data_IF_460464500004
#
_entry.id   IF_460464500004
#
_cell.length_a   1.000
_cell.length_b   1.000
_cell.length_c   1.000
_cell.angle_alpha   90.00
_cell.angle_beta   90.00
_cell.angle_gamma   90.00
#
_symmetry.space_group_name_H-M   'P 1'
#
loop_
_entity.id
_entity.type
_entity.pdbx_description
1 polymer ?
#
# COMPACT_ATOMS: atom_id res chain seq x y z
N UNK A 1 6.50 3.64 -10.97
CA UNK A 1 5.90 3.85 -9.48
C UNK A 1 4.93 5.28 -9.50
N UNK A 2 5.57 6.47 -9.60
CA UNK A 2 4.67 7.59 -9.44
C UNK A 2 4.29 8.07 -10.74
N UNK A 3 4.60 7.47 -11.58
CA UNK A 3 3.46 7.31 -12.48
C UNK A 3 2.10 6.79 -12.68
N UNK A 4 1.84 5.95 -11.80
CA UNK A 4 1.05 5.14 -11.85
C UNK A 4 0.02 5.89 -10.85
N UNK A 5 0.47 6.21 -9.68
CA UNK A 5 0.12 7.31 -8.66
C UNK A 5 -0.29 8.22 -9.44
N UNK A 6 0.08 9.00 -10.02
CA UNK A 6 -0.52 9.97 -10.98
C UNK A 6 -1.95 9.89 -11.79
N UNK A 7 -1.17 8.38 -12.59
CA UNK A 7 -2.60 8.21 -13.30
C UNK A 7 -4.13 8.15 -12.52
N UNK A 8 -3.84 7.35 -11.08
CA UNK A 8 -4.47 6.75 -10.73
C UNK A 8 -5.33 8.39 -9.97
N UNK A 9 -4.59 9.54 -9.77
CA UNK A 9 -4.92 10.86 -9.07
C UNK A 9 -5.98 11.29 -10.47
N UNK A 10 -5.36 11.24 -11.36
CA UNK A 10 -6.25 11.90 -12.68
C UNK A 10 -7.42 11.12 -12.90
N UNK A 11 -7.60 10.21 -12.50
CA UNK A 11 -8.89 9.40 -12.99
C UNK A 11 -9.88 9.55 -11.76
N UNK A 12 -9.36 10.11 -10.85
CA UNK A 12 -10.23 10.16 -9.39
C UNK A 12 -10.39 11.87 -9.31
N UNK A 13 -10.17 12.66 -10.25
CA UNK A 13 -10.10 13.81 -10.40
C UNK A 13 -9.89 14.62 -9.66
N UNK A 14 -8.06 13.62 -8.65
CA UNK A 14 -7.85 14.82 -7.73
C UNK A 14 -6.52 15.98 -8.38
N UNK A 15 -6.16 16.35 -6.80
CA UNK A 15 -5.26 17.58 -7.59
C UNK A 15 -3.64 17.09 -7.12
N UNK A 16 -3.40 17.07 -8.71
CA UNK A 16 -1.71 16.31 -8.58
C UNK A 16 -0.84 17.67 -7.80
N UNK A 17 0.26 17.13 -7.12
CA UNK A 17 1.19 17.97 -6.48
C UNK A 17 2.17 18.23 -7.52
N UNK A 18 2.54 19.59 -7.52
CA UNK A 18 3.51 20.49 -8.64
C UNK A 18 4.98 20.02 -7.57
N UNK A 19 4.74 19.46 -6.64
CA UNK A 19 6.27 19.08 -5.48
C UNK A 19 5.85 18.13 -4.71
N UNK A 20 6.61 17.42 -4.37
CA UNK A 20 6.23 16.51 -3.28
C UNK A 20 7.29 15.95 -2.80
N UNK A 21 7.32 15.00 -1.36
CA UNK A 21 8.73 14.97 -0.52
C UNK A 21 8.59 13.29 -0.23
N UNK A 22 9.50 12.55 -0.02
CA UNK A 22 9.28 11.37 1.21
C UNK A 22 9.40 11.70 2.60
N UNK A 23 8.92 11.20 3.60
CA UNK A 23 8.64 11.04 4.79
C UNK A 23 9.46 10.09 5.34
N UNK A 24 10.16 9.63 6.67
CA UNK A 24 10.78 8.55 7.42
C UNK A 24 9.80 8.62 8.93
N UNK A 25 9.10 7.59 8.17
CA UNK A 25 7.85 6.96 9.43
C UNK A 25 8.54 6.03 10.32
N UNK A 26 8.68 6.32 11.69
CA UNK A 26 9.75 5.67 12.63
C UNK A 26 8.91 4.03 13.08
N UNK A 27 9.24 3.52 12.77
CA UNK A 27 8.18 1.79 12.51
C UNK A 27 9.31 0.90 13.25
N UNK A 28 9.09 0.13 14.57
CA UNK A 28 10.27 -0.91 14.77
C UNK A 28 9.53 -1.96 15.34
N UNK A 29 9.74 -2.82 14.07
CA UNK A 29 9.18 -3.96 13.57
C UNK A 29 10.34 -5.10 12.91
N UNK A 30 10.71 -6.18 13.23
CA UNK A 30 11.12 -6.87 12.08
C UNK A 30 11.32 -7.03 11.08
N UNK A 31 9.96 -6.68 10.28
CA UNK A 31 9.95 -6.42 8.80
C UNK A 31 10.62 -5.39 8.51
N UNK A 32 10.71 -4.57 8.92
CA UNK A 32 11.50 -3.25 8.77
C UNK A 32 12.62 -2.65 9.39
N UNK A 33 13.76 -3.21 9.71
CA UNK A 33 15.14 -3.52 10.03
C UNK A 33 15.58 -2.27 10.04
N UNK A 34 15.68 -1.59 9.12
CA UNK A 34 16.14 -0.07 9.47
C UNK A 34 15.33 0.94 10.69
N UNK A 35 14.50 0.44 11.06
CA UNK A 35 13.27 1.58 11.72
C UNK A 35 12.64 2.31 12.03
N UNK A 36 12.72 2.38 10.12
CA UNK A 36 11.49 3.44 9.33
C UNK A 36 11.30 3.13 8.16
N UNK A 37 10.24 3.38 7.98
CA UNK A 37 9.22 3.01 6.52
C UNK A 37 9.77 4.53 5.78
N UNK A 38 10.12 4.03 4.52
CA UNK A 38 9.55 5.46 3.61
C UNK A 38 8.05 5.76 2.93
N UNK A 39 7.83 7.10 3.09
CA UNK A 39 6.61 7.04 3.36
C UNK A 39 6.11 8.83 2.57
N UNK A 40 4.76 9.24 2.27
CA UNK A 40 4.60 10.41 2.57
C UNK A 40 3.31 11.14 3.21
N UNK A 41 3.38 12.06 3.96
CA UNK A 41 2.51 12.54 4.66
C UNK A 41 1.86 13.90 4.33
N UNK A 42 3.17 14.69 4.85
CA UNK A 42 3.00 16.53 4.28
C UNK A 42 2.86 16.88 2.84
N UNK A 43 3.47 16.15 1.82
CA UNK A 43 3.39 16.06 0.66
C UNK A 43 3.35 15.30 -0.33
N UNK A 44 2.00 14.88 -0.43
CA UNK A 44 1.61 13.26 -1.06
C UNK A 44 1.82 13.84 -2.53
N UNK A 45 2.25 12.90 -3.60
CA UNK A 45 2.08 13.10 -4.82
C UNK A 45 0.76 13.69 -5.20
N UNK A 46 -0.64 13.02 -4.75
CA UNK A 46 -2.05 13.35 -5.00
C UNK A 46 -2.92 13.98 -4.01
N UNK A 47 -3.37 14.94 -3.97
CA UNK A 47 -4.94 15.50 -2.66
C UNK A 47 -5.90 15.21 -3.11
N UNK A 48 -7.12 15.02 -2.29
CA UNK A 48 -8.21 14.29 -2.48
C UNK A 48 -9.00 13.84 -3.80
N UNK A 49 -10.15 13.74 -4.32
CA UNK A 49 -10.68 13.63 -5.42
C UNK A 49 -11.77 13.06 -5.11
N UNK A 50 -12.14 11.78 -5.80
CA UNK A 50 -13.37 11.10 -5.11
C UNK A 50 -13.54 9.63 -6.34
N UNK A 51 -14.46 8.58 -5.57
CA UNK A 51 -14.68 7.43 -6.70
C UNK A 51 -15.43 6.89 -5.97
N UNK A 52 -16.89 6.92 -6.77
CA UNK A 52 -18.39 6.56 -6.12
C UNK A 52 -18.76 6.74 -5.10
N UNK A 53 -18.42 8.32 -4.93
CA UNK A 53 -19.22 9.04 -4.06
C UNK A 53 -18.80 9.01 -2.64
N UNK A 54 -17.46 8.25 -2.92
CA UNK A 54 -16.88 8.24 -1.39
C UNK A 54 -15.51 9.52 -1.78
N UNK A 55 -15.40 10.21 -0.81
CA UNK A 55 -14.22 11.04 -0.77
C UNK A 55 -12.93 10.52 -0.63
N UNK A 56 -11.53 11.15 -1.29
CA UNK A 56 -10.35 10.73 -1.37
C UNK A 56 -9.31 11.60 -0.37
N UNK A 57 -8.87 11.56 0.78
CA UNK A 57 -8.01 11.67 1.42
C UNK A 57 -6.61 12.24 0.90
N UNK A 58 -6.33 11.51 0.74
CA UNK A 58 -4.65 11.33 -0.58
C UNK A 58 -4.64 9.96 -1.42
N UNK A 59 -3.77 9.88 -2.23
CA UNK A 59 -2.84 8.67 -3.06
C UNK A 59 -1.47 9.15 -3.08
N UNK A 60 -0.55 8.35 -2.16
CA UNK A 60 1.05 8.67 -2.09
C UNK A 60 1.42 6.91 -2.44
N UNK A 61 2.77 7.54 -2.38
CA UNK A 61 3.75 6.21 -2.55
C UNK A 61 4.19 5.71 -1.15
N UNK A 62 4.67 4.53 -0.67
CA UNK A 62 5.34 4.11 0.07
C UNK A 62 5.98 3.38 -0.16
N UNK A 63 7.07 2.59 0.74
CA UNK A 63 7.69 1.47 0.56
C UNK A 63 7.20 -0.02 1.48
N UNK A 64 7.23 -1.06 0.74
CA UNK A 64 6.32 -2.14 1.61
C UNK A 64 7.32 -2.09 2.43
N UNK A 65 6.96 -3.65 3.40
CA UNK A 65 7.80 -4.31 4.24
C UNK A 65 7.87 -5.43 4.19
N UNK A 66 8.84 -6.31 4.36
CA UNK A 66 8.85 -7.63 4.31
C UNK A 66 7.80 -8.36 5.06
N UNK A 67 7.31 -9.69 4.34
CA UNK A 67 6.50 -10.65 4.77
C UNK A 67 6.64 -11.30 6.09
N UNK A 68 6.15 -11.06 7.01
CA UNK A 68 6.49 -11.81 8.07
C UNK A 68 5.13 -13.19 8.63
N UNK A 69 6.00 -14.27 9.38
CA UNK A 69 4.67 -15.49 9.43
C UNK A 69 5.42 -15.93 10.62
N UNK A 70 3.99 -16.03 11.54
CA UNK A 70 4.39 -16.72 12.77
C UNK A 70 4.03 -18.07 12.58
N UNK A 71 4.80 -18.95 13.22
CA UNK A 71 4.60 -20.43 13.45
C UNK A 71 5.78 -21.01 14.91
N UNK A 72 5.02 -21.77 15.67
CA UNK A 72 5.47 -22.31 16.76
C UNK A 72 6.22 -21.48 17.84
N UNK A 73 6.36 -20.44 18.19
CA UNK A 73 7.17 -19.58 19.18
C UNK A 73 8.27 -18.83 17.93
N UNK A 74 8.11 -19.05 16.78
CA UNK A 74 8.99 -18.69 15.75
C UNK A 74 8.55 -17.97 14.94
N UNK A 75 9.31 -16.39 14.79
CA UNK A 75 8.71 -15.60 13.65
C UNK A 75 9.81 -15.63 12.44
N UNK A 76 9.28 -16.27 11.12
CA UNK A 76 9.74 -15.94 10.04
C UNK A 76 9.67 -14.76 8.98
N UNK A 77 10.71 -13.49 8.51
CA UNK A 77 10.66 -13.13 7.98
C UNK A 77 11.16 -13.07 6.86
N UNK A 78 10.67 -12.78 5.41
CA UNK A 78 10.96 -13.03 3.95
C UNK A 78 11.13 -11.31 3.71
N UNK A 79 12.34 -11.42 3.33
CA UNK A 79 12.70 -9.92 3.01
C UNK A 79 12.50 -9.43 1.30
N UNK A 80 12.28 -10.71 0.64
CA UNK A 80 11.87 -10.43 -1.35
C UNK A 80 10.85 -9.41 -1.64
N UNK A 81 10.05 -8.87 -0.52
CA UNK A 81 8.83 -7.82 -0.89
C UNK A 81 9.66 -6.58 -0.44
N UNK A 82 10.72 -6.17 0.75
CA UNK A 82 10.92 -5.68 1.19
C UNK A 82 11.47 -3.99 0.44
N UNK A 83 11.22 -3.10 0.66
CA UNK A 83 11.46 -1.67 -0.15
C UNK A 83 10.77 -1.99 -1.75
N UNK A 84 9.72 -2.53 -2.15
CA UNK A 84 9.13 -2.53 -3.41
C UNK A 84 7.52 -1.50 -3.14
N UNK A 85 8.15 -0.04 -4.30
CA UNK A 85 6.95 0.26 -4.38
C UNK A 85 5.76 0.32 -3.87
N UNK A 86 4.93 0.49 -2.79
CA UNK A 86 3.41 0.98 -2.49
C UNK A 86 2.62 1.76 -2.39
N UNK A 87 1.40 1.57 -3.71
CA UNK A 87 0.29 2.89 -3.01
C UNK A 87 -0.38 2.45 -1.96
N UNK A 88 -0.40 4.00 -1.37
CA UNK A 88 -1.67 3.62 -0.19
C UNK A 88 -2.91 5.15 -0.93
N UNK A 89 -4.03 4.41 -1.14
CA UNK A 89 -5.15 5.35 -1.18
C UNK A 89 -5.82 5.61 0.38
N UNK A 90 -5.88 6.49 0.87
CA UNK A 90 -7.39 7.04 2.09
C UNK A 90 -8.06 7.92 1.56
N UNK A 91 -8.84 7.65 1.92
CA UNK A 91 -10.63 7.54 2.00
C UNK A 91 -10.99 9.04 3.22
N UNK A 92 -11.65 9.90 2.84
CA UNK A 92 -12.31 10.46 4.37
C UNK A 92 -12.74 9.80 4.91
N UNK A 93 -13.31 9.57 6.05
CA UNK A 93 -14.03 8.60 7.81
C UNK A 93 -15.84 8.92 6.68
N UNK A 94 -16.44 8.94 5.58
CA UNK A 94 -16.97 8.77 5.23
C UNK A 94 -17.75 7.53 4.74
N UNK A 95 -17.24 6.15 5.35
CA UNK A 95 -17.36 5.06 5.10
C UNK A 95 -18.24 4.37 6.42
N UNK A 96 -19.14 4.03 6.08
CA UNK A 96 -20.02 3.55 7.95
C UNK A 96 -20.66 2.28 7.33
N UNK A 97 -20.57 1.74 6.24
CA UNK A 97 -21.01 0.30 6.25
C UNK A 97 -20.29 -0.93 5.46
N UNK A 98 -20.56 -1.66 5.35
CA UNK A 98 -19.37 -2.73 4.98
C UNK A 98 -20.12 -2.82 3.26
N UNK A 99 -21.32 -2.72 3.19
CA UNK A 99 -21.74 -2.87 1.34
C UNK A 99 -20.70 -1.53 0.82
N UNK A 100 -21.30 -0.51 1.39
CA UNK A 100 -20.49 0.48 0.49
C UNK A 100 -19.04 0.72 0.32
N UNK A 101 -18.34 0.04 1.75
CA UNK A 101 -16.85 -0.42 1.81
C UNK A 101 -16.36 -1.32 0.58
N UNK A 102 -17.53 -2.36 0.51
CA UNK A 102 -17.09 -3.65 -0.20
C UNK A 102 -17.22 -3.39 -2.25
N UNK A 103 -18.43 -2.57 -1.82
CA UNK A 103 -18.26 -0.88 -3.19
C UNK A 103 -17.36 -0.81 -3.89
N UNK A 104 -17.18 0.12 -3.13
CA UNK A 104 -15.54 1.08 -3.20
C UNK A 104 -14.66 0.41 -3.43
N UNK A 105 -14.20 -0.93 -2.57
CA UNK A 105 -12.84 -1.91 -2.84
C UNK A 105 -13.13 -2.14 -4.22
N UNK A 106 -14.33 -2.94 -4.90
CA UNK A 106 -14.40 -3.53 -6.15
C UNK A 106 -14.10 -2.29 -7.64
N UNK A 107 -14.78 -1.17 -6.95
CA UNK A 107 -14.79 0.16 -8.06
C UNK A 107 -13.17 0.71 -8.22
N UNK A 108 -11.81 0.05 -7.10
CA UNK A 108 -10.76 1.18 -7.33
C UNK A 108 -10.23 -0.06 -8.34
N UNK A 109 -10.34 -1.69 -7.36
CA UNK A 109 -10.17 -2.58 -8.06
C UNK A 109 -10.34 -2.33 -10.01
N UNK A 110 -11.34 -2.08 -10.40
CA UNK A 110 -11.81 -1.81 -11.42
C UNK A 110 -11.10 -0.97 -12.16
N UNK A 111 -10.75 0.11 -11.16
CA UNK A 111 -10.17 1.45 -11.78
C UNK A 111 -8.41 1.10 -12.04
N UNK A 112 -7.90 0.57 -11.32
CA UNK A 112 -6.39 -0.34 -11.05
C UNK A 112 -6.13 -1.00 -12.41
N UNK A 113 -7.16 -1.72 -12.43
CA UNK A 113 -6.86 -3.03 -13.35
C UNK A 113 -7.22 -2.25 -15.08
N UNK A 114 -8.04 -0.94 -15.34
CA UNK A 114 -8.44 0.12 -16.25
C UNK A 114 -7.13 1.26 -16.72
N UNK A 115 -6.35 1.65 -16.19
CA UNK A 115 -5.23 1.84 -15.85
C UNK A 115 -4.08 1.38 -16.00
N UNK A 116 -4.03 -0.13 -16.15
CA UNK A 116 -2.62 -0.53 -16.31
C UNK A 116 -1.50 -0.08 -15.07
N UNK A 117 -2.13 -0.31 -14.07
CA UNK A 117 -1.56 0.25 -12.46
C UNK A 117 -0.75 -0.98 -11.87
N UNK A 118 -2.00 -2.07 -11.88
CA UNK A 118 -1.84 -3.35 -11.02
C UNK A 118 -3.13 -4.30 -11.41
N UNK A 119 -2.50 -5.49 -11.04
CA UNK A 119 -3.93 -6.81 -11.15
C UNK A 119 -4.86 -6.34 -10.03
N UNK A 120 -4.09 -6.01 -9.09
CA UNK A 120 -4.87 -5.33 -7.96
C UNK A 120 -5.52 -6.60 -7.50
N UNK A 121 -4.93 -8.16 -7.21
CA UNK A 121 -5.79 -9.22 -7.07
C UNK A 121 -5.25 -9.29 -5.48
N UNK A 122 -6.54 -9.36 -5.12
CA UNK A 122 -6.80 -9.62 -3.13
C UNK A 122 -5.96 -10.87 -3.27
N UNK A 123 -6.55 -11.99 -3.65
CA UNK A 123 -5.49 -13.16 -3.04
C UNK A 123 -4.22 -13.51 -3.22
N UNK A 124 -4.09 -13.12 -4.13
CA UNK A 124 -2.60 -12.83 -4.64
C UNK A 124 -1.82 -11.92 -3.47
N UNK A 125 -2.32 -11.36 -2.71
CA UNK A 125 -1.99 -9.80 -1.53
C UNK A 125 -2.12 -8.74 -2.11
N UNK A 126 -2.05 -8.28 -3.81
CA UNK A 126 -1.41 -7.22 -4.64
C UNK A 126 -2.13 -6.14 -4.56
N UNK A 127 -3.59 -6.61 -3.48
CA UNK A 127 -4.36 -5.43 -3.19
C UNK A 127 -4.38 -5.77 -1.43
N UNK A 128 -4.71 -4.99 -0.66
CA UNK A 128 -5.01 -5.26 0.73
C UNK A 128 -5.88 -3.80 1.06
N UNK A 129 -7.23 -3.81 2.07
CA UNK A 129 -8.51 -3.05 2.12
C UNK A 129 -8.05 -3.21 3.51
N UNK A 130 -7.77 -1.96 4.90
CA UNK A 130 -7.62 -1.56 5.99
C UNK A 130 -9.04 -0.87 6.39
N UNK A 131 -9.73 -1.34 7.11
CA UNK A 131 -10.92 -0.37 7.82
C UNK A 131 -10.82 -0.08 9.08
N UNK A 132 -9.93 0.63 9.19
CA UNK A 132 -9.34 1.44 10.59
C UNK A 132 -10.33 3.38 11.02
N UNK A 133 -10.16 3.96 11.60
CA UNK A 133 -10.86 4.73 11.28
C UNK A 133 -10.93 5.33 10.04
N UNK A 134 -9.89 5.20 9.10
CA UNK A 134 -10.08 5.81 8.39
C UNK A 134 -10.17 4.33 7.33
N UNK A 135 -10.63 4.60 5.92
CA UNK A 135 -10.63 3.69 5.27
C UNK A 135 -9.60 3.58 4.34
N UNK A 136 -8.73 3.20 4.15
CA UNK A 136 -7.10 2.49 3.58
C UNK A 136 -6.68 1.49 2.42
N UNK A 137 -6.37 1.81 1.20
CA UNK A 137 -6.63 0.34 0.20
C UNK A 137 -4.76 0.89 -0.13
N UNK A 138 -4.49 -0.33 0.15
CA UNK A 138 -2.66 -0.40 -0.04
C UNK A 138 -2.64 -1.27 -1.45
N UNK A 139 -2.38 -1.21 -2.34
CA UNK A 139 -1.63 -1.81 -3.81
C UNK A 139 -0.56 -1.64 -4.49
N UNK A 140 -0.05 -2.84 -4.95
CA UNK A 140 1.33 -3.21 -5.31
C UNK A 140 1.16 -3.30 -6.49
N UNK A 141 2.39 -2.29 -7.46
CA UNK A 141 2.41 -1.91 -8.56
C UNK A 141 2.59 -3.33 -9.41
N UNK A 142 2.56 -3.49 -10.18
CA UNK A 142 3.20 -4.56 -11.74
C UNK A 142 4.69 -4.79 -11.11
N UNK A 143 4.82 -6.31 -11.26
CA UNK A 143 6.44 -6.09 -10.92
C UNK A 143 7.14 -6.98 -12.47
N UNK A 144 8.02 -6.33 -12.61
CA UNK A 144 8.83 -6.78 -13.63
C UNK A 144 9.44 -8.07 -13.38
N UNK A 145 8.75 -9.15 -14.59
CA UNK A 145 9.09 -10.81 -14.30
C UNK A 145 10.46 -10.45 -14.33
N UNK A 146 11.33 -9.87 -13.96
CA UNK A 146 13.40 -10.37 -13.86
C UNK A 146 13.42 -10.56 -12.48
N UNK A 147 14.11 -12.04 -12.70
CA UNK A 147 14.52 -12.94 -11.46
C UNK A 147 13.24 -13.58 -10.60
N UNK A 148 13.15 -14.58 -10.61
CA UNK A 148 12.50 -15.16 -9.42
C UNK A 148 13.73 -15.54 -8.49
N UNK A 149 13.44 -14.70 -7.63
CA UNK A 149 15.03 -15.09 -6.15
C UNK A 149 14.21 -16.53 -5.36
N UNK A 150 14.72 -17.25 -5.09
CA UNK A 150 14.03 -18.34 -4.12
C UNK A 150 14.01 -17.05 -2.49
N UNK A 151 13.03 -17.44 -2.02
CA UNK A 151 12.44 -16.60 -0.51
C UNK A 151 13.58 -17.36 0.23
N UNK A 152 14.42 -16.82 0.67
CA UNK A 152 15.34 -16.51 1.66
C UNK A 152 14.66 -16.25 2.78
N UNK A 153 14.49 -17.53 3.57
CA UNK A 153 13.98 -17.06 5.27
C UNK A 153 14.88 -16.97 6.39
N UNK A 154 14.88 -15.77 7.08
CA UNK A 154 16.00 -15.80 8.00
C UNK A 154 15.42 -16.04 9.70
N UNK A 155 15.17 -17.18 10.21
CA UNK A 155 14.78 -17.53 11.60
C UNK A 155 15.08 -16.32 12.46
N UNK A 156 14.20 -15.51 13.13
CA UNK A 156 14.65 -14.56 14.04
C UNK A 156 14.80 -15.39 15.49
N UNK A 157 15.84 -15.51 15.87
CA UNK A 157 16.12 -16.04 17.44
C UNK A 157 14.96 -15.55 18.67
N UNK A 158 14.95 -16.54 19.74
CA UNK A 158 14.28 -16.23 21.12
C UNK A 158 14.82 -14.94 20.94
N UNK A 159 14.15 -13.41 21.61
CA UNK A 159 14.01 -12.85 22.70
C UNK A 159 14.18 -13.59 23.54
N UNK A 160 15.72 -13.36 24.33
CA UNK A 160 15.20 -13.93 25.75
C UNK A 160 14.97 -12.82 26.79
N UNK A 161 13.61 -12.73 27.13
CA UNK A 161 13.06 -11.89 28.77
C UNK A 161 14.32 -12.46 29.74
#
# INVERSE_FOLDING_TARGET
AVAHVLRVGTALGSTLADYTEFDRKSYFYPDIPKGYQISQYEHPLVSGGELNGVAVTRVHLEEDTARSSHANDVSLVDFNRAGVPLMELVTEPVIHDAKTAGAFARELQLLLRALGASHANLEKGEMRVEXXXXFCVKNRFFRNKSRSKESQFIPLGRARH
#
